data_IF_693528002798
#
_entry.id   IF_693528002798
#
_cell.length_a   1.000
_cell.length_b   1.000
_cell.length_c   1.000
_cell.angle_alpha   90.00
_cell.angle_beta   90.00
_cell.angle_gamma   90.00
#
_symmetry.space_group_name_H-M   'P 1'
#
loop_
_entity.id
_entity.type
_entity.pdbx_description
1 polymer ?
#
# COMPACT_ATOMS: atom_id res chain seq x y z
N UNK A 1 -7.05 4.22 -9.38
CA UNK A 1 -6.90 3.54 -8.17
C UNK A 1 -6.68 2.27 -8.77
N UNK A 2 -5.59 1.61 -9.33
CA UNK A 2 -5.73 0.61 -9.96
C UNK A 2 -4.58 -0.78 -10.11
N UNK A 3 -4.25 -0.73 -8.35
CA UNK A 3 -3.27 -1.45 -7.71
C UNK A 3 -4.07 -2.16 -6.48
N UNK A 4 -3.84 -3.76 -6.77
CA UNK A 4 -4.29 -4.62 -5.20
C UNK A 4 -3.42 -4.23 -4.80
N UNK A 5 -3.82 -4.07 -3.24
CA UNK A 5 -2.65 -3.71 -1.58
C UNK A 5 -2.50 -2.36 -1.36
N UNK A 6 -1.12 -2.19 -0.55
CA UNK A 6 -0.85 -0.82 -0.34
C UNK A 6 -0.58 -0.47 -1.25
N UNK A 7 -0.90 1.04 -1.83
CA UNK A 7 0.04 2.06 -2.62
C UNK A 7 0.43 3.49 -1.66
N UNK A 8 1.37 3.86 -1.85
CA UNK A 8 1.75 5.44 -1.10
C UNK A 8 1.79 6.48 -2.28
N UNK A 9 1.48 7.11 -2.29
CA UNK A 9 1.66 8.53 -3.50
C UNK A 9 1.79 10.05 -2.73
N UNK A 10 3.63 10.23 -2.84
CA UNK A 10 4.04 11.29 -1.84
C UNK A 10 3.86 12.51 -3.21
N UNK A 11 3.33 13.24 -2.45
CA UNK A 11 2.97 14.34 -3.45
C UNK A 11 3.91 15.71 -3.30
N UNK A 12 4.65 16.46 -4.17
CA UNK A 12 5.34 17.70 -3.45
C UNK A 12 4.46 19.03 -3.49
N UNK A 13 4.23 18.96 -2.15
CA UNK A 13 3.00 20.32 -2.28
C UNK A 13 3.58 22.14 -1.56
N UNK A 14 3.97 22.22 -2.55
CA UNK A 14 4.01 23.88 -2.25
C UNK A 14 3.28 24.50 -1.23
N UNK A 15 3.76 24.98 -0.38
CA UNK A 15 2.55 25.97 0.46
C UNK A 15 3.17 27.59 0.15
N UNK A 16 1.90 28.22 -0.33
CA UNK A 16 2.06 29.19 -0.91
C UNK A 16 2.58 30.15 0.37
N UNK A 17 1.90 30.55 1.27
CA UNK A 17 1.63 31.03 2.37
C UNK A 17 3.21 31.18 3.06
N UNK A 18 3.63 30.48 3.53
CA UNK A 18 4.28 29.98 4.53
C UNK A 18 5.89 29.86 4.28
N UNK A 19 5.90 28.78 3.14
CA UNK A 19 7.10 28.19 2.87
C UNK A 19 7.43 28.56 1.51
N UNK A 20 8.60 29.87 1.67
CA UNK A 20 9.33 30.51 0.13
C UNK A 20 10.24 29.96 -0.16
N UNK A 21 10.64 28.96 0.30
CA UNK A 21 12.00 27.98 -0.47
C UNK A 21 12.01 27.30 -1.21
N UNK A 22 10.68 26.37 -0.53
CA UNK A 22 10.41 25.47 -1.76
C UNK A 22 9.27 25.56 -2.16
N UNK A 23 9.36 26.63 -3.29
CA UNK A 23 8.33 26.86 -4.11
C UNK A 23 7.67 26.33 -5.41
N UNK A 24 6.89 26.65 -5.89
CA UNK A 24 6.37 25.38 -7.29
C UNK A 24 7.58 25.56 -8.29
N UNK A 25 8.49 26.84 -8.84
CA UNK A 25 9.48 26.95 -9.59
C UNK A 25 10.60 26.45 -8.54
N UNK A 26 10.89 26.08 -7.76
CA UNK A 26 12.17 25.27 -7.12
C UNK A 26 12.03 24.11 -7.24
N UNK A 27 10.39 23.43 -6.95
CA UNK A 27 10.03 21.85 -6.70
C UNK A 27 10.55 22.00 -8.62
N UNK A 28 10.04 22.09 -9.93
CA UNK A 28 10.09 21.96 -11.42
C UNK A 28 11.23 21.92 -11.45
N UNK A 29 12.47 22.53 -10.68
CA UNK A 29 14.04 22.59 -11.24
C UNK A 29 14.74 21.55 -10.38
N UNK A 30 14.03 21.08 -9.31
CA UNK A 30 15.13 19.53 -8.49
C UNK A 30 13.91 18.58 -8.64
N UNK A 31 12.98 18.70 -9.58
CA UNK A 31 12.78 17.01 -10.00
C UNK A 31 12.82 16.65 -11.41
N UNK A 32 12.66 15.17 -11.76
CA UNK A 32 12.92 14.81 -13.14
C UNK A 32 12.36 13.34 -13.11
N UNK A 33 11.35 13.06 -14.16
CA UNK A 33 10.71 12.07 -14.26
C UNK A 33 11.44 10.97 -14.88
N UNK A 34 11.36 9.34 -14.21
CA UNK A 34 11.99 8.24 -14.33
C UNK A 34 11.36 7.85 -15.22
N UNK A 35 12.47 7.57 -16.56
CA UNK A 35 12.17 7.46 -17.90
C UNK A 35 11.93 5.01 -18.46
N UNK A 36 11.55 4.85 -19.24
CA UNK A 36 10.99 3.38 -19.16
C UNK A 36 12.03 2.95 -19.16
N UNK A 37 13.41 3.25 -19.15
CA UNK A 37 14.55 1.93 -19.07
C UNK A 37 14.83 1.88 -17.41
N UNK A 38 13.56 2.18 -16.51
CA UNK A 38 13.55 2.26 -15.29
C UNK A 38 13.33 0.75 -14.54
N UNK A 39 13.23 -0.20 -14.05
CA UNK A 39 13.15 -0.98 -13.58
C UNK A 39 12.30 -0.87 -12.00
N UNK A 40 10.90 -0.62 -12.08
CA UNK A 40 9.83 -0.61 -10.70
C UNK A 40 10.28 -1.87 -9.74
N UNK A 41 10.57 -2.89 -10.54
CA UNK A 41 10.74 -4.34 -9.66
C UNK A 41 11.65 -4.27 -8.76
N UNK A 42 13.01 -4.01 -9.16
CA UNK A 42 14.54 -3.79 -8.08
C UNK A 42 13.90 -2.83 -6.87
N UNK A 43 13.67 -3.64 -5.86
CA UNK A 43 13.49 -2.72 -4.69
C UNK A 43 14.76 -1.88 -4.08
N UNK A 44 16.38 -2.41 -4.63
CA UNK A 44 17.68 -1.79 -3.98
C UNK A 44 17.69 -0.68 -4.71
N UNK A 45 17.36 -0.64 -6.01
CA UNK A 45 17.47 0.47 -6.72
C UNK A 45 16.37 1.77 -6.65
N UNK A 46 15.16 1.21 -6.45
CA UNK A 46 14.06 1.81 -5.78
C UNK A 46 14.45 2.55 -4.43
N UNK A 47 15.00 2.21 -3.29
CA UNK A 47 15.69 2.63 -2.26
C UNK A 47 17.00 3.83 -2.82
N UNK A 48 17.56 3.44 -3.57
CA UNK A 48 19.05 4.73 -3.40
C UNK A 48 17.86 5.83 -4.83
N UNK A 49 16.96 5.43 -5.28
CA UNK A 49 16.51 7.09 -5.92
C UNK A 49 15.36 7.31 -4.79
N UNK A 50 14.44 6.60 -3.92
CA UNK A 50 13.71 7.28 -2.93
C UNK A 50 14.84 8.44 -1.93
N UNK A 51 16.19 7.79 -1.98
CA UNK A 51 16.73 8.59 -0.63
C UNK A 51 17.32 9.60 -1.70
N UNK A 52 17.87 10.46 -2.88
CA UNK A 52 18.25 10.76 -3.52
C UNK A 52 18.15 12.47 -3.55
N UNK A 53 18.97 13.08 -2.91
CA UNK A 53 18.84 14.27 -2.74
C UNK A 53 19.13 15.48 -3.82
N UNK A 54 17.99 15.85 -4.41
CA UNK A 54 18.31 16.85 -5.70
C UNK A 54 19.30 16.62 -6.79
N UNK A 55 18.62 15.89 -8.00
CA UNK A 55 17.18 16.11 -8.40
C UNK A 55 16.47 14.83 -7.72
N UNK A 56 15.20 15.05 -7.44
CA UNK A 56 14.53 14.11 -7.10
C UNK A 56 13.16 13.34 -8.06
N UNK A 57 13.01 12.17 -7.96
CA UNK A 57 12.15 11.36 -9.22
C UNK A 57 10.77 11.28 -8.86
N UNK A 58 10.49 11.63 -9.91
CA UNK A 58 9.08 11.59 -9.87
C UNK A 58 8.55 10.08 -10.79
N UNK A 59 7.99 9.83 -10.22
CA UNK A 59 7.33 8.44 -11.27
C UNK A 59 7.00 6.73 -10.13
N UNK A 60 6.69 6.21 -10.57
CA UNK A 60 6.76 4.68 -10.21
C UNK A 60 7.80 4.03 -9.15
N UNK A 61 7.96 4.57 -7.91
CA UNK A 61 9.44 3.76 -7.89
C UNK A 61 9.81 2.32 -7.54
N UNK A 62 7.90 2.40 -7.11
CA UNK A 62 8.73 1.08 -6.51
C UNK A 62 7.26 -0.31 -7.19
N UNK A 63 7.32 -1.24 -7.22
CA UNK A 63 6.00 -2.21 -7.63
C UNK A 63 6.78 -3.70 -6.84
N UNK A 64 5.92 -3.97 -6.27
CA UNK A 64 5.83 -5.60 -5.71
C UNK A 64 4.79 -6.25 -6.23
N UNK A 65 4.75 -7.71 -7.18
CA UNK A 65 3.60 -8.21 -7.24
C UNK A 65 3.36 -9.38 -6.65
N UNK A 66 4.42 -9.77 -5.99
CA UNK A 66 4.41 -11.05 -5.15
C UNK A 66 4.44 -10.82 -3.48
N UNK A 67 3.57 -9.63 -3.42
CA UNK A 67 3.27 -9.22 -1.88
C UNK A 67 1.73 -9.21 -2.18
N UNK A 68 1.69 -10.49 -1.19
CA UNK A 68 -0.33 -10.91 -1.11
C UNK A 68 -1.04 -10.07 -0.55
N UNK A 69 -2.06 -9.15 -0.74
CA UNK A 69 -2.75 -8.11 0.31
C UNK A 69 -3.12 -8.87 1.86
N UNK A 70 -3.51 -7.82 2.54
CA UNK A 70 -3.35 -8.93 3.93
C UNK A 70 -4.92 -9.35 3.92
N UNK A 71 -5.86 -8.50 3.19
CA UNK A 71 -7.08 -9.39 3.35
C UNK A 71 -7.57 -10.63 3.21
N UNK A 72 -6.19 -10.63 1.75
CA UNK A 72 -6.23 -12.47 1.13
C UNK A 72 -5.21 -13.49 1.94
N UNK A 73 -4.76 -12.73 3.15
CA UNK A 73 -3.86 -13.44 3.79
C UNK A 73 -4.75 -14.00 4.92
N UNK A 74 -5.66 -13.05 5.35
CA UNK A 74 -6.74 -13.63 6.80
C UNK A 74 -7.63 -14.60 6.52
N UNK A 75 -7.17 -15.95 7.10
CA UNK A 75 -7.97 -17.21 7.12
C UNK A 75 -9.54 -17.38 6.91
N UNK A 76 -10.23 -16.52 7.24
CA UNK A 76 -11.18 -15.95 7.76
C UNK A 76 -11.89 -16.25 6.27
N UNK A 77 -11.39 -15.51 5.43
CA UNK A 77 -11.93 -15.17 4.25
C UNK A 77 -10.91 -16.08 2.73
N UNK A 78 -10.92 -17.55 3.04
CA UNK A 78 -10.48 -18.30 2.50
C UNK A 78 -11.39 -19.16 1.38
N UNK A 79 -12.37 -19.55 2.10
CA UNK A 79 -13.11 -20.33 1.66
C UNK A 79 -14.35 -19.20 1.59
N UNK A 80 -14.81 -18.01 2.27
CA UNK A 80 -15.86 -17.33 1.98
C UNK A 80 -15.29 -16.10 1.76
N UNK A 81 -15.47 -15.32 0.62
CA UNK A 81 -15.11 -13.73 0.88
C UNK A 81 -16.30 -12.82 1.21
N UNK A 82 -17.61 -12.53 1.41
CA UNK A 82 -18.56 -12.23 1.85
C UNK A 82 -17.77 -11.42 3.36
N UNK A 83 -17.74 -10.02 3.79
CA UNK A 83 -17.89 -9.06 5.09
C UNK A 83 -17.88 -9.95 5.97
N UNK A 84 -17.53 -10.27 7.32
CA UNK A 84 -18.22 -10.39 8.22
C UNK A 84 -19.02 -10.10 9.06
N UNK A 85 -19.36 -8.81 8.97
CA UNK A 85 -20.77 -8.07 9.33
C UNK A 85 -21.78 -8.86 8.59
N UNK A 86 -22.22 -8.93 7.62
CA UNK A 86 -23.09 -9.55 5.98
C UNK A 86 -23.56 -11.59 6.41
N UNK A 87 -22.25 -11.70 7.32
CA UNK A 87 -22.35 -13.29 7.66
C UNK A 87 -23.47 -13.69 8.52
N UNK A 88 -24.27 -14.90 8.61
CA UNK A 88 -24.74 -15.01 9.77
C UNK A 88 -24.25 -16.19 10.10
N UNK A 89 -24.65 -16.39 11.76
CA UNK A 89 -23.96 -17.21 12.68
C UNK A 89 -24.72 -18.55 12.77
N UNK A 90 -23.73 -19.51 12.00
CA UNK A 90 -24.48 -20.93 12.09
C UNK A 90 -24.90 -21.71 13.93
N UNK A 91 -26.17 -21.19 14.44
CA UNK A 91 -26.22 -21.31 15.68
C UNK A 91 -25.82 -22.80 16.08
N UNK A 92 -26.31 -23.63 15.29
CA UNK A 92 -26.08 -25.20 15.60
C UNK A 92 -24.50 -25.80 15.77
N UNK A 93 -23.73 -25.30 14.96
CA UNK A 93 -22.45 -25.16 14.65
C UNK A 93 -21.50 -24.97 16.28
N UNK A 94 -22.00 -23.42 16.52
CA UNK A 94 -21.51 -22.52 17.50
C UNK A 94 -21.98 -23.65 19.27
N UNK A 95 -23.53 -23.66 19.20
CA UNK A 95 -23.76 -24.89 20.50
C UNK A 95 -23.05 -26.26 20.23
N UNK A 96 -22.66 -26.97 19.20
CA UNK A 96 -21.63 -28.02 19.42
C UNK A 96 -20.04 -27.43 20.15
N UNK A 97 -19.81 -26.27 19.28
CA UNK A 97 -18.31 -25.88 19.87
C UNK A 97 -18.44 -26.21 20.99
N UNK A 98 -19.82 -24.86 21.58
CA UNK A 98 -19.14 -24.46 23.57
C UNK A 98 -19.38 -25.66 23.89
N UNK A 99 -20.54 -26.42 23.76
CA UNK A 99 -20.29 -28.12 24.44
C UNK A 99 -18.60 -28.73 24.16
N UNK A 100 -18.30 -29.02 23.12
CA UNK A 100 -17.10 -29.52 23.22
C UNK A 100 -15.83 -29.19 24.29
N UNK A 101 -16.02 -27.62 24.30
CA UNK A 101 -15.47 -26.76 25.45
C UNK A 101 -15.89 -27.00 27.04
N UNK A 102 -16.75 -27.00 27.41
CA UNK A 102 -17.67 -27.08 28.51
C UNK A 102 -17.18 -28.53 29.54
N UNK A 103 -16.50 -29.54 29.15
CA UNK A 103 -16.19 -30.90 29.37
C UNK A 103 -14.48 -30.67 29.57
N UNK A 104 -13.66 -29.72 29.73
CA UNK A 104 -12.86 -29.71 30.60
C UNK A 104 -12.71 -28.57 31.66
#
# INVERSE_FOLDING_TARGET
>A
MSKRGYSLVDVFQPCVTYNKINTFKWFKENVYYLDDSYDPHDRSEAFKKAIEYLKFPLGILYINPNKTPYEDILSVYWEEKTHLYEREVDMDKLKALIESKRKI
#
